data_IF_355266041776
#
_entry.id   IF_355266041776
#
_cell.length_a   1.000
_cell.length_b   1.000
_cell.length_c   1.000
_cell.angle_alpha   90.00
_cell.angle_beta   90.00
_cell.angle_gamma   90.00
#
_symmetry.space_group_name_H-M   'P 1'
#
loop_
_entity.id
_entity.type
_entity.pdbx_description
1 polymer ?
#
# COMPACT_ATOMS: atom_id res chain seq x y z
N UNK A 1 21.76 -86.97 -59.79
CA UNK A 1 22.77 -86.78 -59.64
C UNK A 1 23.20 -85.21 -58.98
N UNK A 2 24.36 -85.46 -57.89
CA UNK A 2 24.43 -86.37 -56.58
C UNK A 2 23.97 -85.14 -55.00
N UNK A 3 24.25 -85.83 -54.10
CA UNK A 3 24.79 -86.87 -53.36
C UNK A 3 24.71 -87.00 -51.52
N UNK A 4 24.28 -88.17 -51.42
CA UNK A 4 24.53 -88.80 -49.89
C UNK A 4 24.50 -87.62 -49.24
N UNK A 5 23.67 -87.98 -47.73
CA UNK A 5 23.63 -89.20 -46.83
C UNK A 5 24.63 -89.22 -45.89
N UNK A 6 24.68 -88.37 -45.01
CA UNK A 6 24.98 -90.45 -43.71
C UNK A 6 24.56 -89.77 -42.22
N UNK A 7 23.97 -90.51 -41.72
CA UNK A 7 24.04 -91.97 -40.85
C UNK A 7 24.73 -91.79 -39.25
N UNK A 8 24.49 -92.07 -38.75
CA UNK A 8 24.81 -92.78 -37.48
C UNK A 8 23.48 -92.90 -36.46
N UNK A 9 22.96 -94.48 -36.44
CA UNK A 9 23.17 -95.71 -35.95
C UNK A 9 23.97 -95.34 -34.65
N UNK A 10 23.50 -96.39 -33.60
CA UNK A 10 22.68 -97.43 -33.29
C UNK A 10 22.54 -97.98 -32.05
N UNK A 11 21.18 -98.37 -31.27
CA UNK A 11 21.82 -99.70 -30.45
C UNK A 11 21.55 -99.53 -29.16
N UNK A 12 20.53 -100.03 -28.71
CA UNK A 12 19.91 -100.98 -27.72
C UNK A 12 20.51 -100.61 -26.28
N UNK A 13 20.05 -100.83 -25.13
CA UNK A 13 19.08 -102.12 -24.53
C UNK A 13 17.91 -101.74 -23.48
N UNK A 14 17.25 -102.41 -22.85
CA UNK A 14 16.15 -102.91 -21.91
C UNK A 14 15.91 -102.13 -21.06
N UNK A 15 13.56 -102.05 -21.39
CA UNK A 15 12.93 -103.16 -20.49
C UNK A 15 13.53 -101.77 -18.71
N UNK A 16 12.29 -101.27 -18.28
CA UNK A 16 11.03 -101.80 -18.34
C UNK A 16 10.22 -100.24 -17.54
N UNK A 17 8.69 -100.07 -17.70
CA UNK A 17 7.65 -99.39 -17.76
C UNK A 17 7.62 -97.82 -18.46
N UNK A 18 6.20 -97.94 -18.54
CA UNK A 18 5.02 -96.43 -19.05
C UNK A 18 5.60 -95.67 -19.99
N UNK A 19 4.72 -96.22 -21.13
CA UNK A 19 3.86 -95.01 -22.05
C UNK A 19 3.43 -95.71 -23.09
N UNK A 20 1.96 -95.30 -23.20
CA UNK A 20 1.42 -94.53 -24.64
C UNK A 20 -0.12 -94.88 -25.05
N UNK A 21 -0.67 -93.45 -25.03
CA UNK A 21 -2.07 -93.88 -26.13
C UNK A 21 -2.35 -93.03 -26.96
N UNK A 22 -1.87 -92.61 -27.93
CA UNK A 22 -1.55 -91.67 -29.16
C UNK A 22 -2.66 -91.04 -29.66
N UNK A 23 -2.54 -89.74 -29.78
CA UNK A 23 -3.69 -89.29 -31.13
C UNK A 23 -5.32 -89.72 -31.27
N UNK A 24 -5.84 -88.77 -31.35
CA UNK A 24 -6.03 -87.50 -32.42
C UNK A 24 -7.32 -87.33 -32.38
N UNK A 25 -7.76 -85.46 -32.20
CA UNK A 25 -8.75 -84.76 -32.78
C UNK A 25 -9.17 -83.40 -32.34
N UNK A 26 -8.70 -82.72 -33.60
CA UNK A 26 -9.12 -81.23 -34.57
C UNK A 26 -10.19 -80.67 -33.12
N UNK A 27 -9.77 -79.28 -32.83
CA UNK A 27 -10.32 -78.39 -32.46
C UNK A 27 -12.05 -78.08 -31.69
N UNK A 28 -12.08 -78.28 -30.62
CA UNK A 28 -13.10 -77.29 -30.41
C UNK A 28 -12.52 -76.16 -29.41
N UNK A 29 -12.80 -75.40 -29.65
CA UNK A 29 -12.47 -74.00 -28.10
C UNK A 29 -13.75 -74.54 -27.28
N UNK A 30 -13.35 -74.73 -26.44
CA UNK A 30 -13.23 -74.69 -25.02
C UNK A 30 -13.06 -73.64 -24.34
N UNK A 31 -13.73 -72.57 -24.39
CA UNK A 31 -13.56 -71.48 -23.93
C UNK A 31 -13.79 -71.65 -22.54
N UNK A 32 -12.22 -71.07 -21.52
CA UNK A 32 -12.66 -71.54 -19.84
C UNK A 32 -12.93 -70.57 -19.34
N UNK A 33 -14.30 -70.62 -19.13
CA UNK A 33 -15.08 -69.86 -18.47
C UNK A 33 -14.44 -69.74 -17.35
N UNK A 34 -13.53 -68.37 -16.80
CA UNK A 34 -12.90 -68.32 -15.63
C UNK A 34 -14.69 -67.33 -14.64
N UNK A 35 -14.96 -68.67 -13.86
CA UNK A 35 -16.01 -68.36 -13.05
C UNK A 35 -16.10 -66.95 -12.37
N UNK A 36 -16.47 -65.77 -12.36
CA UNK A 36 -16.71 -64.57 -11.73
C UNK A 36 -17.63 -64.35 -10.37
N UNK A 37 -17.14 -65.20 -9.73
CA UNK A 37 -18.25 -65.36 -8.33
C UNK A 37 -18.01 -63.71 -7.85
N UNK A 38 -19.24 -63.32 -7.76
CA UNK A 38 -19.43 -62.07 -6.61
C UNK A 38 -18.47 -62.31 -5.60
N UNK A 39 -18.22 -60.97 -5.11
CA UNK A 39 -17.15 -60.95 -3.86
C UNK A 39 -18.06 -59.34 -3.01
N UNK A 40 -18.57 -60.29 -1.86
CA UNK A 40 -19.38 -59.71 -0.66
C UNK A 40 -18.53 -59.23 0.38
N UNK A 41 -17.98 -58.26 0.71
CA UNK A 41 -16.84 -57.86 1.92
C UNK A 41 -18.09 -57.47 3.00
N UNK A 42 -18.33 -57.44 3.64
CA UNK A 42 -19.06 -57.34 5.10
C UNK A 42 -18.89 -57.43 6.53
N UNK A 43 -18.41 -56.02 7.06
CA UNK A 43 -17.63 -55.48 8.16
C UNK A 43 -16.08 -56.43 8.15
N UNK A 44 -15.44 -56.87 6.85
CA UNK A 44 -14.40 -57.42 6.92
C UNK A 44 -12.74 -55.82 7.41
N UNK A 45 -12.71 -56.92 8.24
CA UNK A 45 -10.81 -56.01 8.18
C UNK A 45 -10.12 -55.46 7.54
N UNK A 46 -9.49 -54.81 7.41
CA UNK A 46 -8.81 -54.14 6.40
C UNK A 46 -7.67 -55.21 5.85
N UNK A 47 -7.08 -55.78 7.02
CA UNK A 47 -5.63 -56.71 7.74
C UNK A 47 -6.34 -57.73 6.46
N UNK A 48 -7.35 -58.24 6.78
CA UNK A 48 -7.94 -59.53 6.14
C UNK A 48 -8.61 -59.80 4.60
N UNK A 49 -8.82 -58.11 4.14
CA UNK A 49 -8.72 -58.09 2.70
C UNK A 49 -7.60 -58.05 2.02
N UNK A 50 -6.75 -57.32 2.66
CA UNK A 50 -5.02 -56.83 2.21
C UNK A 50 -4.46 -58.52 2.09
N UNK A 51 -4.61 -59.19 2.92
CA UNK A 51 -4.15 -60.94 2.94
C UNK A 51 -4.76 -61.53 1.78
N UNK A 52 -5.61 -61.59 1.85
CA UNK A 52 -6.84 -61.88 0.90
C UNK A 52 -6.10 -61.05 -0.97
N UNK A 53 -6.25 -60.45 -0.86
CA UNK A 53 -5.43 -59.71 -1.93
C UNK A 53 -4.46 -60.28 -2.61
N UNK A 54 -3.81 -60.56 -1.37
CA UNK A 54 -2.13 -60.78 -2.01
C UNK A 54 -2.03 -62.15 -1.52
N UNK A 55 -3.16 -63.15 -1.33
CA UNK A 55 -3.41 -64.70 -2.12
C UNK A 55 -3.73 -64.71 -3.63
N UNK A 56 -4.85 -63.69 -3.97
CA UNK A 56 -5.09 -63.37 -5.13
C UNK A 56 -4.47 -62.87 -5.93
N UNK A 57 -3.92 -62.02 -6.09
CA UNK A 57 -2.93 -61.23 -6.68
C UNK A 57 -1.42 -61.55 -7.11
N UNK A 58 -1.31 -62.46 -6.33
CA UNK A 58 0.32 -62.43 -5.90
C UNK A 58 1.63 -61.48 -5.19
N UNK A 59 0.87 -60.61 -5.37
CA UNK A 59 1.60 -59.18 -4.69
C UNK A 59 1.73 -59.64 -3.10
N UNK A 60 3.31 -59.25 -2.87
CA UNK A 60 3.08 -58.69 -1.16
C UNK A 60 2.73 -57.22 -0.96
N UNK A 61 1.50 -57.71 -0.20
CA UNK A 61 0.84 -56.85 0.89
C UNK A 61 1.41 -56.72 2.35
N UNK A 62 1.87 -54.87 2.38
CA UNK A 62 2.76 -55.06 3.98
C UNK A 62 1.42 -53.25 4.24
N UNK A 63 0.64 -53.96 5.63
CA UNK A 63 0.21 -52.86 6.15
C UNK A 63 0.94 -52.59 7.38
N UNK A 64 0.62 -50.88 7.80
CA UNK A 64 1.47 -50.50 9.10
C UNK A 64 0.67 -51.02 10.11
N UNK A 65 1.29 -51.06 11.31
CA UNK A 65 0.72 -51.41 12.70
C UNK A 65 -0.19 -50.11 13.14
N UNK A 66 -0.32 -49.20 12.11
CA UNK A 66 -1.24 -48.00 12.85
C UNK A 66 -2.29 -48.10 12.13
N UNK A 67 -2.50 -49.01 11.16
CA UNK A 67 -4.03 -49.20 10.31
C UNK A 67 -4.96 -49.90 11.24
N UNK A 68 -5.83 -49.34 11.77
CA UNK A 68 -7.00 -49.89 12.10
C UNK A 68 -8.36 -49.45 11.75
N UNK A 69 -9.25 -50.41 10.98
CA UNK A 69 -10.07 -50.14 10.35
C UNK A 69 -11.06 -50.82 9.76
N UNK A 70 -12.60 -51.44 9.99
CA UNK A 70 -13.19 -52.11 8.99
C UNK A 70 -13.95 -51.37 8.29
N UNK A 71 -13.98 -52.39 7.26
CA UNK A 71 -14.41 -51.90 5.61
C UNK A 71 -15.97 -51.97 5.94
N UNK A 72 -16.43 -50.77 5.40
CA UNK A 72 -18.05 -50.26 5.22
C UNK A 72 -18.48 -51.36 3.56
N UNK A 73 -19.29 -52.47 3.82
CA UNK A 73 -19.99 -52.92 2.84
C UNK A 73 -19.51 -53.00 1.47
N UNK A 74 -18.75 -53.97 0.72
CA UNK A 74 -19.08 -53.69 -0.78
C UNK A 74 -19.26 -55.06 -1.33
N UNK A 75 -19.90 -55.04 -2.12
CA UNK A 75 -21.25 -55.92 -3.68
C UNK A 75 -20.09 -55.93 -4.53
N UNK A 76 -19.47 -56.49 -4.97
CA UNK A 76 -18.73 -56.56 -6.24
C UNK A 76 -18.76 -57.69 -7.35
N UNK A 77 -19.47 -57.42 -8.30
CA UNK A 77 -20.51 -58.33 -9.16
C UNK A 77 -19.45 -59.12 -10.09
N UNK A 78 -18.26 -58.16 -10.36
CA UNK A 78 -17.00 -59.08 -11.49
C UNK A 78 -15.97 -58.35 -11.60
N UNK A 79 -14.87 -58.99 -11.47
CA UNK A 79 -13.52 -57.93 -11.40
C UNK A 79 -12.71 -58.96 -11.85
N UNK A 80 -11.45 -57.96 -13.17
CA UNK A 80 -10.35 -58.50 -13.67
C UNK A 80 -9.35 -58.82 -12.69
N UNK A 81 -8.22 -58.84 -12.51
CA UNK A 81 -6.94 -58.86 -11.23
C UNK A 81 -6.49 -57.70 -11.58
N UNK A 82 -6.23 -56.62 -12.26
CA UNK A 82 -6.16 -55.63 -12.68
C UNK A 82 -6.98 -54.16 -11.76
N UNK A 83 -8.39 -54.77 -11.88
CA UNK A 83 -9.55 -53.89 -11.07
C UNK A 83 -9.14 -53.73 -9.89
N UNK A 84 -8.82 -55.47 -9.28
CA UNK A 84 -8.97 -55.27 -7.57
C UNK A 84 -7.76 -54.31 -7.23
N UNK A 85 -6.75 -53.94 -7.58
CA UNK A 85 -5.50 -53.32 -7.35
C UNK A 85 -6.27 -51.45 -7.46
N UNK A 86 -6.82 -51.33 -8.08
CA UNK A 86 -7.74 -49.81 -8.61
C UNK A 86 -8.63 -49.58 -6.99
N UNK A 87 -9.08 -50.99 -7.14
CA UNK A 87 -10.13 -50.94 -6.31
C UNK A 87 -9.81 -50.61 -5.00
N UNK A 88 -8.64 -51.47 -4.31
CA UNK A 88 -7.63 -51.41 -3.00
C UNK A 88 -7.77 -49.92 -2.98
N UNK A 89 -7.01 -49.42 -4.23
CA UNK A 89 -6.35 -47.99 -4.03
C UNK A 89 -7.66 -46.88 -3.91
N UNK A 90 -8.94 -47.12 -4.00
CA UNK A 90 -9.66 -46.57 -4.25
C UNK A 90 -10.66 -46.87 -2.31
N UNK A 91 -10.77 -47.57 -2.13
CA UNK A 91 -10.94 -48.37 -0.75
C UNK A 91 -10.30 -47.49 0.33
N UNK A 92 -8.88 -47.64 -0.06
CA UNK A 92 -7.55 -47.23 1.04
C UNK A 92 -7.40 -45.32 1.05
N UNK A 93 -8.42 -45.17 0.14
CA UNK A 93 -8.13 -43.60 0.41
C UNK A 93 -9.65 -43.05 0.93
N UNK A 94 -10.78 -43.74 0.85
CA UNK A 94 -11.89 -43.80 1.32
C UNK A 94 -11.75 -43.48 2.75
N UNK A 95 -11.11 -44.54 3.32
CA UNK A 95 -10.36 -44.53 5.03
C UNK A 95 -9.45 -43.76 5.38
N UNK A 96 -8.86 -42.80 4.69
CA UNK A 96 -8.14 -41.57 4.89
C UNK A 96 -6.36 -42.67 4.88
N UNK A 97 -6.34 -43.89 4.12
CA UNK A 97 -4.78 -44.71 3.89
C UNK A 97 -4.70 -44.32 2.76
N UNK A 98 -3.46 -44.64 2.35
CA UNK A 98 -2.23 -44.40 1.42
C UNK A 98 -1.58 -45.49 0.78
N UNK A 99 -1.91 -45.96 -0.49
CA UNK A 99 -1.20 -47.18 -1.03
C UNK A 99 0.18 -46.82 -1.34
N UNK A 100 1.44 -47.01 -1.25
CA UNK A 100 2.82 -47.14 -1.90
C UNK A 100 2.98 -48.03 -2.89
N UNK A 101 2.92 -48.33 -3.91
CA UNK A 101 3.61 -49.38 -5.17
C UNK A 101 5.10 -49.31 -5.57
N UNK A 102 5.48 -50.51 -4.40
CA UNK A 102 6.84 -50.88 -5.34
C UNK A 102 6.88 -51.87 -6.23
N UNK A 103 6.09 -51.92 -7.12
CA UNK A 103 6.20 -53.07 -7.71
C UNK A 103 5.68 -54.37 -7.44
N UNK A 104 6.62 -54.98 -6.84
CA UNK A 104 6.48 -56.52 -6.42
C UNK A 104 5.81 -56.31 -4.99
N UNK A 105 5.59 -55.06 -4.17
CA UNK A 105 5.29 -55.29 -3.05
C UNK A 105 4.36 -53.93 -3.13
N UNK A 106 3.54 -53.78 -2.00
CA UNK A 106 2.40 -52.57 -1.69
C UNK A 106 2.57 -52.41 -0.37
N UNK A 107 2.76 -51.28 0.16
CA UNK A 107 2.80 -50.55 1.04
C UNK A 107 1.69 -49.92 1.41
N UNK A 108 0.84 -50.01 2.48
CA UNK A 108 -0.84 -49.50 3.07
C UNK A 108 -0.18 -48.47 4.11
N UNK A 109 -0.63 -47.09 4.77
CA UNK A 109 0.35 -46.56 5.55
C UNK A 109 -1.05 -45.61 5.74
N UNK A 110 -1.09 -45.10 6.77
CA UNK A 110 -1.78 -43.45 7.20
C UNK A 110 -1.42 -42.45 6.53
N UNK A 111 -2.28 -41.62 6.00
CA UNK A 111 -2.02 -40.69 4.94
C UNK A 111 -1.19 -39.42 5.54
N UNK A 112 -1.11 -39.24 7.26
CA UNK A 112 -0.42 -38.51 8.32
C UNK A 112 1.16 -38.72 8.05
N UNK A 113 1.40 -39.43 7.19
CA UNK A 113 2.83 -40.01 7.05
C UNK A 113 3.77 -39.15 5.53
N UNK A 114 3.31 -38.66 5.33
CA UNK A 114 3.75 -37.78 4.08
C UNK A 114 3.81 -36.59 4.67
N UNK A 115 5.63 -37.28 4.42
CA UNK A 115 6.66 -36.29 5.21
C UNK A 115 6.42 -34.96 4.45
N UNK A 116 6.08 -33.99 5.04
CA UNK A 116 5.84 -32.39 4.49
C UNK A 116 7.17 -32.07 4.35
N UNK A 117 7.91 -32.25 3.07
CA UNK A 117 9.03 -31.92 2.93
C UNK A 117 8.99 -30.54 2.83
N UNK A 118 9.71 -29.87 3.83
CA UNK A 118 9.91 -28.66 4.60
C UNK A 118 10.88 -27.70 3.58
N UNK A 119 10.50 -27.32 3.21
CA UNK A 119 11.44 -26.95 1.61
C UNK A 119 12.53 -26.15 2.45
N UNK A 120 13.94 -25.98 1.97
CA UNK A 120 14.54 -25.44 2.73
C UNK A 120 14.75 -23.94 2.38
N UNK A 121 14.62 -23.63 3.80
CA UNK A 121 14.68 -21.69 3.92
C UNK A 121 16.19 -21.32 3.22
N UNK A 122 15.85 -20.37 2.99
CA UNK A 122 16.86 -19.45 2.27
C UNK A 122 17.40 -18.11 3.02
N UNK A 123 18.56 -17.62 2.88
CA UNK A 123 18.96 -16.29 3.61
C UNK A 123 19.14 -15.65 2.09
N UNK A 124 18.20 -14.10 1.76
CA UNK A 124 18.89 -13.68 1.12
C UNK A 124 18.37 -11.60 1.53
N UNK A 125 19.63 -11.45 1.07
CA UNK A 125 19.73 -10.02 1.87
C UNK A 125 19.30 -8.88 0.24
N UNK A 126 17.86 -8.58 0.49
CA UNK A 126 17.28 -7.72 -0.44
C UNK A 126 18.31 -5.97 -0.01
N UNK A 127 18.94 -5.12 -0.73
CA UNK A 127 19.35 -3.62 -1.02
C UNK A 127 18.06 -2.95 -1.39
N UNK A 128 17.82 -1.93 -0.63
CA UNK A 128 16.78 -0.81 -1.10
C UNK A 128 18.10 0.55 -1.61
N UNK A 129 18.01 0.99 -2.96
CA UNK A 129 18.84 2.44 -3.09
C UNK A 129 17.81 3.67 -3.20
N UNK A 130 16.55 3.73 -3.67
CA UNK A 130 15.65 4.98 -3.31
C UNK A 130 14.75 4.94 -2.36
N UNK A 131 14.06 3.69 -1.37
CA UNK A 131 13.36 3.51 -0.09
C UNK A 131 13.65 3.40 0.59
N UNK A 132 13.46 3.81 1.88
CA UNK A 132 13.36 3.46 3.14
C UNK A 132 13.10 1.71 3.05
N UNK A 133 14.46 0.67 3.68
CA UNK A 133 13.84 -0.18 4.10
C UNK A 133 12.99 -0.93 5.08
N UNK A 134 12.61 0.36 5.80
CA UNK A 134 12.03 0.58 7.29
C UNK A 134 10.13 0.43 6.50
N UNK A 135 10.38 1.24 5.46
CA UNK A 135 8.72 1.43 4.95
C UNK A 135 8.33 0.29 4.43
N UNK A 136 9.09 -0.78 3.77
CA UNK A 136 8.69 -1.35 2.84
C UNK A 136 8.91 -2.82 3.89
N UNK A 137 9.16 -3.44 4.83
CA UNK A 137 9.28 -4.16 5.84
C UNK A 137 8.31 -4.63 5.88
N UNK A 138 7.15 -4.01 6.19
CA UNK A 138 5.86 -4.73 6.40
C UNK A 138 4.97 -5.49 5.49
N UNK A 139 5.38 -5.01 3.78
CA UNK A 139 5.42 -6.04 2.93
C UNK A 139 6.06 -6.83 2.54
N UNK A 140 7.25 -6.69 2.90
CA UNK A 140 7.93 -7.89 2.91
C UNK A 140 7.31 -8.96 4.03
N UNK A 141 7.36 -8.66 5.25
CA UNK A 141 6.46 -9.56 6.34
C UNK A 141 4.82 -10.24 5.68
N UNK A 142 4.40 -9.53 4.84
CA UNK A 142 3.15 -9.76 4.21
C UNK A 142 3.24 -10.82 3.24
N UNK A 143 4.41 -10.47 2.21
CA UNK A 143 4.70 -11.37 1.34
C UNK A 143 5.55 -12.98 2.16
N UNK A 144 5.54 -13.19 3.19
CA UNK A 144 6.38 -13.85 3.66
C UNK A 144 5.19 -14.97 4.72
N UNK A 145 3.93 -14.24 4.81
CA UNK A 145 2.75 -15.18 5.58
C UNK A 145 2.67 -16.35 5.58
N UNK A 146 3.04 -17.12 6.52
CA UNK A 146 2.41 -18.50 6.13
C UNK A 146 1.19 -19.06 6.23
N UNK A 147 0.36 -19.56 5.29
CA UNK A 147 -0.97 -20.09 5.40
C UNK A 147 -1.39 -20.08 6.83
N UNK A 148 -2.92 -20.01 7.36
CA UNK A 148 -2.98 -20.21 8.33
C UNK A 148 -2.77 -21.54 9.03
N UNK A 149 -3.53 -22.80 7.94
CA UNK A 149 -2.87 -24.14 8.45
C UNK A 149 -1.95 -24.54 8.75
N UNK A 150 -0.42 -24.17 8.34
CA UNK A 150 0.60 -23.95 9.02
C UNK A 150 1.21 -23.67 10.18
N UNK A 151 0.35 -22.64 10.64
CA UNK A 151 0.58 -22.34 12.11
C UNK A 151 0.01 -23.17 13.15
N UNK A 152 -1.70 -23.48 12.73
CA UNK A 152 -2.45 -24.77 13.73
C UNK A 152 -1.13 -25.94 13.55
N UNK A 153 -0.22 -26.18 12.61
CA UNK A 153 0.26 -27.76 12.49
C UNK A 153 1.50 -27.11 13.96
N UNK A 154 1.78 -26.21 13.29
CA UNK A 154 3.28 -25.37 13.94
C UNK A 154 3.13 -25.88 15.74
N UNK A 155 2.06 -25.19 16.09
CA UNK A 155 1.19 -25.18 17.29
C UNK A 155 1.29 -26.57 17.86
N UNK A 156 0.92 -27.40 17.02
CA UNK A 156 0.69 -28.83 17.66
C UNK A 156 1.95 -30.15 18.09
N UNK A 157 3.40 -29.04 17.59
CA UNK A 157 4.18 -29.31 17.83
C UNK A 157 4.97 -28.81 18.50
N UNK A 158 4.70 -28.20 19.53
CA UNK A 158 5.47 -27.23 20.49
C UNK A 158 7.07 -27.85 21.02
N UNK A 159 7.37 -28.65 20.85
CA UNK A 159 8.66 -29.62 20.88
C UNK A 159 9.63 -29.30 20.11
N UNK A 160 9.25 -29.07 18.66
CA UNK A 160 10.14 -28.97 17.42
C UNK A 160 10.25 -27.76 17.14
N UNK A 161 11.54 -27.33 17.48
CA UNK A 161 12.09 -25.73 16.72
C UNK A 161 11.58 -25.56 14.84
N UNK A 162 10.71 -25.32 14.62
CA UNK A 162 10.42 -25.02 13.60
C UNK A 162 11.72 -23.44 13.30
N UNK A 163 12.13 -23.96 11.73
CA UNK A 163 12.60 -22.51 11.31
C UNK A 163 11.52 -21.75 11.10
N UNK A 164 11.03 -20.57 11.43
CA UNK A 164 9.77 -19.88 10.50
C UNK A 164 10.01 -18.78 9.67
N UNK A 165 9.68 -18.79 8.49
CA UNK A 165 10.10 -17.86 7.41
C UNK A 165 10.00 -16.23 8.43
N UNK A 166 11.08 -15.52 8.28
CA UNK A 166 11.09 -13.85 8.46
C UNK A 166 11.58 -13.30 7.92
N UNK A 167 11.39 -11.77 8.07
CA UNK A 167 12.03 -10.73 7.21
C UNK A 167 12.25 -9.62 8.68
N UNK A 168 13.57 -9.25 8.58
CA UNK A 168 14.32 -8.01 8.96
C UNK A 168 15.05 -7.24 8.69
N UNK A 169 14.86 -5.56 9.18
CA UNK A 169 15.54 -4.54 8.64
C UNK A 169 17.37 -4.94 9.10
N UNK A 170 18.08 -4.82 8.45
CA UNK A 170 19.76 -5.06 8.51
C UNK A 170 20.07 -3.55 9.30
N UNK A 171 20.41 -3.52 11.01
CA UNK A 171 20.98 -2.20 11.55
C UNK A 171 21.83 -1.28 10.74
N UNK A 172 22.88 -1.91 10.37
CA UNK A 172 23.99 -1.12 9.52
C UNK A 172 23.60 -0.44 8.23
N UNK A 173 22.50 -0.83 7.28
CA UNK A 173 22.16 -1.04 5.84
C UNK A 173 20.76 -1.03 5.79
N UNK A 174 20.69 -0.11 4.64
CA UNK A 174 19.11 0.05 3.86
C UNK A 174 18.58 -1.17 3.38
N UNK A 175 18.59 -2.17 3.55
CA UNK A 175 18.57 -3.50 3.49
C UNK A 175 17.84 -4.94 4.33
N UNK A 176 16.68 -5.09 3.97
CA UNK A 176 16.07 -6.13 4.54
C UNK A 176 16.67 -7.88 4.48
N UNK A 177 16.91 -8.31 5.20
CA UNK A 177 16.99 -9.93 5.33
C UNK A 177 15.99 -10.63 5.19
N UNK A 178 15.95 -11.16 4.36
CA UNK A 178 14.49 -12.09 4.61
C UNK A 178 14.90 -13.70 4.30
N UNK A 179 14.19 -14.76 5.20
CA UNK A 179 14.32 -15.89 5.38
C UNK A 179 13.09 -16.58 4.93
N UNK A 180 13.59 -17.48 3.80
CA UNK A 180 12.12 -17.90 2.97
C UNK A 180 12.09 -18.71 2.05
N UNK A 181 10.86 -19.19 1.94
CA UNK A 181 11.53 -20.55 0.62
C UNK A 181 11.86 -20.14 -0.98
N UNK A 182 12.73 -20.66 -1.83
CA UNK A 182 12.87 -19.86 -3.18
C UNK A 182 12.17 -19.06 -3.59
N UNK A 183 10.64 -20.37 -3.59
CA UNK A 183 10.01 -19.32 -4.84
C UNK A 183 9.12 -17.90 -4.15
N UNK A 184 9.18 -18.16 -2.85
CA UNK A 184 8.59 -16.48 -2.52
C UNK A 184 10.05 -16.13 -2.46
N UNK A 185 11.00 -15.98 -2.64
CA UNK A 185 12.82 -15.33 -3.21
C UNK A 185 12.01 -14.87 -4.23
N UNK A 186 11.99 -15.50 -4.94
CA UNK A 186 11.28 -14.69 -6.78
C UNK A 186 10.29 -14.19 -6.82
N UNK A 187 8.63 -14.12 -5.86
CA UNK A 187 8.09 -13.30 -6.13
C UNK A 187 8.76 -11.85 -4.77
N UNK A 188 9.65 -11.86 -4.10
CA UNK A 188 10.28 -10.70 -3.17
C UNK A 188 11.46 -10.42 -4.30
N UNK A 189 11.79 -11.02 -4.98
CA UNK A 189 12.74 -9.77 -5.70
C UNK A 189 11.79 -9.17 -6.84
N UNK A 190 10.91 -10.12 -7.52
CA UNK A 190 9.66 -8.87 -8.12
C UNK A 190 9.32 -7.84 -7.48
N UNK A 191 8.43 -8.13 -6.56
CA UNK A 191 8.32 -6.48 -5.74
C UNK A 191 9.25 -5.66 -5.11
N UNK A 192 10.91 -6.34 -5.02
CA UNK A 192 12.01 -5.59 -4.81
C UNK A 192 12.03 -4.22 -5.78
N UNK A 193 12.03 -5.08 -7.05
CA UNK A 193 12.16 -4.27 -8.33
C UNK A 193 10.88 -2.90 -8.82
N UNK A 194 9.83 -3.61 -8.26
CA UNK A 194 8.36 -2.88 -8.60
C UNK A 194 8.62 -1.88 -7.37
N UNK A 195 8.81 -1.72 -6.30
CA UNK A 195 9.13 -0.80 -5.06
C UNK A 195 10.40 0.23 -4.90
N UNK A 196 11.25 -0.39 -5.33
CA UNK A 196 13.11 0.68 -5.42
C UNK A 196 13.01 1.09 -6.51
N UNK A 197 12.16 2.07 -6.69
CA UNK A 197 11.84 3.36 -8.29
C UNK A 197 12.41 4.70 -7.70
N UNK A 198 13.43 5.46 -8.37
CA UNK A 198 13.36 7.01 -7.96
C UNK A 198 12.18 7.69 -7.66
N UNK A 199 12.26 8.25 -6.08
CA UNK A 199 11.60 9.05 -6.04
C UNK A 199 11.46 10.11 -6.19
N UNK A 200 10.13 10.96 -6.93
CA UNK A 200 10.25 12.60 -7.31
C UNK A 200 10.35 13.45 -6.00
N UNK A 201 11.28 14.90 -6.30
CA UNK A 201 11.37 15.55 -5.56
C UNK A 201 10.42 16.86 -6.32
N UNK A 202 9.65 17.98 -5.19
CA UNK A 202 8.87 18.65 -5.51
C UNK A 202 9.48 19.96 -4.89
N UNK A 203 9.70 20.80 -5.41
CA UNK A 203 10.46 22.25 -4.70
C UNK A 203 8.78 23.10 -4.86
N UNK A 204 8.38 23.82 -3.67
CA UNK A 204 7.43 24.81 -3.67
C UNK A 204 8.27 25.72 -2.96
N UNK A 205 7.32 27.01 -4.10
CA UNK A 205 8.03 28.59 -4.04
C UNK A 205 6.91 29.16 -3.64
N UNK A 206 6.31 29.71 -2.35
CA UNK A 206 5.26 30.14 -1.88
C UNK A 206 5.54 31.79 -2.06
N UNK A 207 4.33 32.92 -2.58
CA UNK A 207 4.57 34.03 -2.09
C UNK A 207 3.37 34.48 -1.55
N UNK A 208 3.37 35.41 -0.35
CA UNK A 208 2.46 35.83 0.20
C UNK A 208 2.38 37.40 0.28
N UNK A 209 1.68 38.05 -0.56
CA UNK A 209 1.34 39.35 -0.84
C UNK A 209 0.23 39.98 0.38
N UNK A 210 0.34 41.38 0.61
CA UNK A 210 -0.82 42.18 1.46
C UNK A 210 -0.81 43.05 0.56
N UNK A 211 -2.32 43.82 0.13
CA UNK A 211 -2.36 44.86 -0.50
C UNK A 211 -3.38 45.63 0.18
N UNK A 212 -2.92 46.86 0.30
CA UNK A 212 -3.58 48.26 0.78
C UNK A 212 -4.94 48.36 -0.34
N UNK A 213 -6.11 48.27 -0.15
CA UNK A 213 -7.15 48.78 -1.37
C UNK A 213 -7.46 50.19 -0.27
N UNK A 214 -7.43 50.90 -1.31
CA UNK A 214 -8.48 52.58 -1.05
C UNK A 214 -8.99 52.48 -2.05
N UNK A 215 -10.15 53.01 -1.64
CA UNK A 215 -11.70 53.58 -2.59
C UNK A 215 -11.04 53.39 -4.15
N UNK A 216 -11.02 52.79 -4.79
CA UNK A 216 -11.26 52.33 -6.00
C UNK A 216 -10.33 51.31 -7.27
N UNK A 217 -9.65 50.24 -6.06
CA UNK A 217 -8.92 49.64 -6.61
C UNK A 217 -9.31 48.21 -6.85
N UNK A 218 -9.29 47.60 -8.71
CA UNK A 218 -10.04 46.13 -8.55
C UNK A 218 -8.82 45.48 -9.00
N UNK A 219 -8.62 44.91 -8.08
CA UNK A 219 -7.21 44.05 -8.21
C UNK A 219 -7.20 42.78 -9.23
N UNK A 220 -8.34 42.14 -9.53
CA UNK A 220 -8.44 41.52 -11.09
C UNK A 220 -8.26 42.22 -12.09
N UNK A 221 -8.22 43.65 -12.33
CA UNK A 221 -8.18 43.87 -13.52
C UNK A 221 -6.40 44.73 -13.89
N UNK A 222 -5.83 45.14 -12.98
CA UNK A 222 -4.34 45.85 -12.71
C UNK A 222 -3.79 44.46 -13.11
N UNK A 223 -3.80 43.37 -11.80
CA UNK A 223 -3.10 42.18 -12.59
C UNK A 223 -2.98 41.68 -13.22
N UNK A 224 -4.00 41.79 -14.22
CA UNK A 224 -4.46 40.69 -15.49
C UNK A 224 -3.37 41.69 -16.51
N UNK A 225 -3.48 43.13 -16.22
CA UNK A 225 -2.42 43.86 -17.04
C UNK A 225 -1.35 44.00 -16.88
N UNK A 226 -0.23 43.97 -15.46
CA UNK A 226 0.72 43.62 -15.27
C UNK A 226 1.32 42.19 -15.52
N UNK A 227 0.40 41.12 -15.59
CA UNK A 227 0.41 39.85 -15.86
C UNK A 227 0.69 39.29 -17.09
N UNK A 228 -0.27 40.43 -18.17
CA UNK A 228 0.34 40.29 -19.72
C UNK A 228 1.69 40.91 -19.86
N UNK A 229 2.14 41.86 -19.30
CA UNK A 229 3.85 42.82 -19.47
C UNK A 229 4.84 41.44 -19.16
N UNK A 230 4.03 40.55 -18.57
CA UNK A 230 5.46 39.82 -17.58
C UNK A 230 5.41 38.22 -18.52
N UNK A 231 4.96 38.52 -19.63
CA UNK A 231 4.82 37.35 -20.56
C UNK A 231 3.54 36.03 -19.77
N UNK A 232 2.78 36.10 -19.06
CA UNK A 232 1.81 35.50 -18.68
C UNK A 232 1.23 35.23 -19.61
N UNK A 233 0.41 33.85 -20.08
CA UNK A 233 -1.06 34.02 -21.21
C UNK A 233 -2.02 33.36 -20.10
N UNK A 234 -3.26 34.44 -20.91
CA UNK A 234 -4.28 33.60 -19.90
C UNK A 234 -5.45 32.74 -20.75
N UNK A 235 -5.68 31.51 -20.55
CA UNK A 235 -6.64 30.90 -20.92
C UNK A 235 -7.96 31.08 -20.31
N UNK A 236 -8.56 32.04 -20.48
CA UNK A 236 -10.31 32.04 -20.74
C UNK A 236 -11.29 30.97 -21.09
N UNK A 237 -11.93 30.22 -20.19
CA UNK A 237 -12.70 29.39 -20.84
C UNK A 237 -14.29 30.46 -21.08
N UNK A 238 -14.17 31.10 -22.06
CA UNK A 238 -14.90 32.08 -22.40
C UNK A 238 -16.47 31.43 -22.34
N UNK A 239 -17.17 31.88 -21.21
CA UNK A 239 -18.68 31.43 -20.95
C UNK A 239 -19.11 32.66 -20.24
N UNK A 240 -19.57 33.69 -20.85
CA UNK A 240 -20.14 34.96 -20.37
C UNK A 240 -19.90 35.85 -19.70
N UNK A 241 -20.05 37.43 -20.28
CA UNK A 241 -19.31 38.54 -19.28
C UNK A 241 -20.41 38.55 -18.28
N UNK A 242 -19.89 38.39 -16.92
CA UNK A 242 -19.93 38.82 -15.40
C UNK A 242 -19.24 39.74 -14.85
N UNK A 243 -20.14 40.88 -15.12
CA UNK A 243 -19.51 41.99 -14.58
C UNK A 243 -19.33 41.78 -12.70
N UNK A 244 -18.16 42.11 -11.96
CA UNK A 244 -17.74 42.83 -11.03
C UNK A 244 -18.22 41.66 -9.82
N UNK A 245 -17.04 40.94 -9.24
CA UNK A 245 -17.33 39.93 -8.04
C UNK A 245 -16.92 38.95 -8.48
N UNK A 246 -16.11 38.09 -8.70
CA UNK A 246 -16.26 36.61 -8.51
C UNK A 246 -14.93 35.97 -8.34
N UNK A 247 -15.47 35.14 -7.39
CA UNK A 247 -14.25 33.76 -7.10
C UNK A 247 -14.26 32.89 -8.42
N UNK A 248 -13.43 33.30 -9.66
CA UNK A 248 -13.55 32.56 -10.54
C UNK A 248 -11.91 31.45 -10.43
N UNK A 249 -11.68 30.28 -10.32
CA UNK A 249 -10.64 29.73 -10.71
C UNK A 249 -10.00 30.06 -11.96
N UNK A 250 -8.79 30.90 -11.30
CA UNK A 250 -8.20 31.29 -12.92
C UNK A 250 -6.53 30.21 -13.04
N UNK A 251 -6.80 29.41 -14.29
CA UNK A 251 -5.79 28.87 -14.23
C UNK A 251 -4.54 29.27 -15.44
N UNK A 252 -2.92 29.42 -14.68
CA UNK A 252 -2.19 30.69 -16.13
C UNK A 252 -1.50 29.26 -16.49
N UNK A 253 -1.04 29.81 -18.05
CA UNK A 253 -0.41 28.97 -19.49
C UNK A 253 1.17 29.70 -19.11
N UNK A 254 1.82 29.02 -18.50
CA UNK A 254 3.57 28.69 -18.47
C UNK A 254 3.92 30.10 -19.40
N UNK A 255 5.02 30.72 -19.09
CA UNK A 255 6.68 31.09 -19.36
C UNK A 255 6.72 33.04 -18.82
N UNK A 256 6.59 32.78 -17.63
CA UNK A 256 6.64 34.30 -17.12
C UNK A 256 7.19 34.08 -15.78
N UNK A 257 8.73 35.41 -15.86
CA UNK A 257 9.82 35.26 -14.54
C UNK A 257 9.07 36.03 -13.88
N UNK A 258 8.52 34.70 -12.56
CA UNK A 258 8.41 35.62 -11.04
C UNK A 258 9.21 36.68 -10.56
N UNK A 259 10.35 36.53 -10.84
CA UNK A 259 11.23 37.98 -10.44
C UNK A 259 10.49 39.02 -11.16
N UNK A 260 10.82 38.96 -12.30
CA UNK A 260 9.90 40.13 -13.25
C UNK A 260 8.46 40.27 -12.84
N UNK A 261 7.42 39.87 -12.21
CA UNK A 261 5.81 39.94 -11.60
C UNK A 261 6.30 40.58 -10.28
N UNK A 262 7.62 40.19 -8.93
CA UNK A 262 7.71 40.89 -8.30
C UNK A 262 7.83 42.59 -8.47
N UNK A 263 8.86 42.35 -9.10
CA UNK A 263 9.62 44.20 -9.60
C UNK A 263 8.49 44.82 -10.37
N UNK A 264 7.36 43.94 -11.21
CA UNK A 264 6.01 44.75 -11.72
C UNK A 264 5.39 45.13 -10.50
N UNK A 265 4.68 44.43 -9.51
CA UNK A 265 4.06 44.61 -8.38
C UNK A 265 4.26 45.32 -7.42
N UNK A 266 5.86 45.40 -7.10
CA UNK A 266 6.79 46.59 -6.16
C UNK A 266 6.47 47.82 -6.54
N UNK A 267 6.23 48.32 -7.66
CA UNK A 267 5.99 49.35 -8.31
C UNK A 267 4.49 49.63 -8.36
N UNK A 268 3.16 48.83 -7.95
CA UNK A 268 1.88 49.43 -7.54
C UNK A 268 2.13 49.74 -6.04
N UNK A 269 1.46 50.80 -6.15
CA UNK A 269 1.69 52.16 -4.56
C UNK A 269 1.46 51.05 -3.34
N UNK A 270 0.90 50.51 -3.08
CA UNK A 270 0.09 49.92 -2.32
C UNK A 270 -0.05 48.52 -2.21
N UNK A 271 1.03 47.83 -2.98
CA UNK A 271 0.99 46.49 -2.61
C UNK A 271 2.96 46.32 -1.78
N UNK A 272 2.73 45.18 -0.64
CA UNK A 272 3.36 44.46 0.33
C UNK A 272 3.58 43.08 -0.04
N UNK A 273 5.04 42.73 -0.03
CA UNK A 273 5.50 41.46 0.17
C UNK A 273 5.52 41.02 1.42
N UNK A 274 5.00 40.20 1.97
CA UNK A 274 4.95 39.66 3.13
C UNK A 274 6.03 38.61 3.40
N UNK A 275 5.73 37.83 2.54
CA UNK A 275 7.14 36.66 3.06
C UNK A 275 7.22 35.91 1.50
N UNK A 276 8.14 35.10 1.56
CA UNK A 276 8.57 33.92 0.26
C UNK A 276 9.10 32.69 0.67
N UNK A 277 8.74 31.85 1.29
CA UNK A 277 8.79 30.68 1.78
C UNK A 277 9.23 29.46 0.52
N UNK A 278 10.47 29.20 0.47
CA UNK A 278 10.86 27.76 -0.39
C UNK A 278 10.89 26.85 0.58
N UNK A 279 10.57 25.40 -0.35
CA UNK A 279 10.48 24.25 0.63
C UNK A 279 10.45 23.13 -0.22
N UNK A 280 11.49 22.27 -0.71
CA UNK A 280 11.93 21.04 -1.16
C UNK A 280 11.44 19.89 -0.43
N UNK A 281 10.39 18.72 -0.77
CA UNK A 281 9.80 17.61 -0.46
C UNK A 281 10.03 16.74 -1.24
N UNK A 282 10.22 15.97 -0.56
CA UNK A 282 9.76 14.17 -1.69
C UNK A 282 8.29 14.08 -1.64
N UNK A 283 8.12 13.61 -2.73
CA UNK A 283 7.05 12.83 -2.99
C UNK A 283 5.87 12.08 -1.77
N UNK A 284 4.65 12.28 -1.07
CA UNK A 284 4.28 11.45 -0.53
C UNK A 284 4.49 12.15 1.24
N UNK A 285 6.17 12.86 1.20
CA UNK A 285 6.15 12.99 2.32
C UNK A 285 5.86 14.56 2.86
N UNK A 286 5.47 14.77 3.81
CA UNK A 286 4.81 16.20 4.69
C UNK A 286 6.46 17.13 5.09
N UNK A 287 6.62 18.12 4.25
CA UNK A 287 7.68 18.96 4.72
C UNK A 287 6.58 20.23 5.40
N UNK A 288 7.29 21.06 6.39
CA UNK A 288 6.92 22.33 6.84
C UNK A 288 7.95 23.17 6.91
N UNK A 289 7.82 24.00 6.68
CA UNK A 289 9.09 26.07 7.14
C UNK A 289 7.68 26.77 8.13
N UNK A 290 8.56 27.32 8.90
CA UNK A 290 7.88 28.08 10.07
C UNK A 290 8.93 29.20 10.27
N UNK A 291 8.92 30.46 9.81
CA UNK A 291 9.57 31.96 10.41
C UNK A 291 8.61 32.85 11.11
N UNK A 292 9.25 33.05 12.35
CA UNK A 292 8.29 33.86 13.28
C UNK A 292 9.10 34.35 14.55
N UNK A 293 8.38 34.47 15.49
CA UNK A 293 9.06 35.09 16.88
C UNK A 293 8.18 34.29 17.88
N UNK A 294 8.73 33.96 18.77
CA UNK A 294 8.16 33.47 20.01
C UNK A 294 7.75 34.03 21.39
N UNK A 295 6.31 34.51 21.26
CA UNK A 295 5.91 35.68 21.64
C UNK A 295 5.46 34.59 23.34
N UNK A 296 5.52 35.33 24.56
CA UNK A 296 5.16 35.32 25.31
C UNK A 296 3.53 35.55 25.83
N UNK A 297 3.14 34.77 26.33
CA UNK A 297 1.82 34.98 26.69
C UNK A 297 1.37 34.71 28.74
N UNK A 298 0.76 35.96 29.15
CA UNK A 298 0.73 35.71 30.44
C UNK A 298 -0.80 35.48 31.01
N UNK A 299 -0.59 33.47 31.66
CA UNK A 299 -1.70 32.94 30.76
C UNK A 299 -2.29 32.90 32.73
N UNK A 300 -1.54 33.23 33.86
CA UNK A 300 -1.94 33.37 34.98
C UNK A 300 -0.93 34.46 35.67
N UNK A 301 -1.63 35.53 37.31
CA UNK A 301 -1.10 35.99 37.62
C UNK A 301 -1.46 35.64 39.36
N UNK A 302 -0.64 34.82 39.76
CA UNK A 302 -1.38 34.44 41.21
C UNK A 302 -0.64 35.33 42.10
N UNK A 303 -1.11 34.86 43.52
CA UNK A 303 -0.37 35.91 44.79
C UNK A 303 -0.27 34.74 45.71
N UNK A 304 0.56 34.76 45.80
CA UNK A 304 0.55 33.42 47.18
C UNK A 304 -0.22 34.20 48.31
N UNK A 305 -0.07 33.29 49.48
CA UNK A 305 -0.64 34.12 51.19
C UNK A 305 0.69 34.57 51.49
N UNK A 306 2.26 34.21 50.60
CA UNK A 306 3.07 35.58 51.42
C UNK A 306 3.18 36.70 50.93
N UNK A 307 2.14 36.94 50.28
CA UNK A 307 2.35 37.89 49.35
C UNK A 307 3.29 38.08 48.13
N UNK A 308 3.62 37.12 47.44
CA UNK A 308 4.49 36.66 46.55
C UNK A 308 3.43 36.97 45.21
N UNK A 309 3.72 37.57 44.33
CA UNK A 309 3.03 37.25 42.50
C UNK A 309 4.00 36.31 42.15
N UNK A 310 3.37 35.33 41.44
CA UNK A 310 3.90 34.02 40.50
C UNK A 310 3.05 34.32 39.43
N UNK A 311 3.59 34.68 38.45
CA UNK A 311 3.28 34.89 36.88
C UNK A 311 3.82 33.75 36.17
N UNK A 312 2.17 32.88 35.49
CA UNK A 312 2.89 31.60 34.59
C UNK A 312 2.83 32.33 32.98
N UNK A 313 3.83 31.86 32.22
CA UNK A 313 3.77 32.45 31.10
C UNK A 313 3.89 31.10 30.31
N UNK A 314 3.19 31.31 29.15
CA UNK A 314 2.98 30.69 28.02
C UNK A 314 3.68 31.02 26.51
N UNK A 315 4.57 30.18 25.89
CA UNK A 315 5.19 31.02 24.79
C UNK A 315 4.57 30.60 23.54
N UNK A 316 3.71 31.23 22.83
CA UNK A 316 3.34 30.91 21.26
C UNK A 316 3.93 31.65 19.92
N UNK A 317 4.23 30.50 19.07
CA UNK A 317 4.62 30.74 17.79
C UNK A 317 4.09 31.63 16.67
N UNK A 318 4.81 32.73 16.30
CA UNK A 318 3.73 33.96 15.88
C UNK A 318 4.70 34.73 14.38
N UNK A 319 4.10 34.44 13.00
CA UNK A 319 4.85 34.12 12.13
C UNK A 319 4.22 33.92 10.77
N UNK A 320 4.96 33.27 9.89
CA UNK A 320 4.42 32.63 9.16
C UNK A 320 5.02 30.87 8.93
N UNK A 321 3.74 30.36 8.52
CA UNK A 321 4.12 29.19 8.76
C UNK A 321 3.57 28.29 7.21
N UNK A 322 4.16 27.44 6.34
CA UNK A 322 3.67 26.80 4.93
C UNK A 322 4.15 25.47 5.76
N UNK A 323 2.87 24.64 5.75
CA UNK A 323 3.30 22.94 5.31
C UNK A 323 2.57 22.42 4.43
N UNK A 324 3.28 21.56 3.58
CA UNK A 324 3.10 20.79 2.33
C UNK A 324 3.07 19.11 2.41
N UNK A 325 2.32 18.31 1.98
CA UNK A 325 2.34 17.65 1.49
C UNK A 325 1.95 16.98 -0.20
N UNK A 326 3.31 17.22 -0.96
CA UNK A 326 2.96 16.85 -1.94
C UNK A 326 2.25 15.06 -2.57
N UNK A 327 1.76 15.17 -3.87
CA UNK A 327 1.38 13.55 -4.18
C UNK A 327 1.63 13.85 -6.05
N UNK A 328 2.99 12.95 -6.21
CA UNK A 328 3.04 13.69 -8.01
C UNK A 328 2.40 12.31 -8.96
N UNK A 329 1.79 12.59 -9.91
CA UNK A 329 1.17 11.52 -10.73
C UNK A 329 2.07 11.51 -12.07
N UNK A 330 1.91 10.72 -12.63
CA UNK A 330 3.02 10.09 -13.52
C UNK A 330 3.15 10.90 -14.83
N UNK A 331 1.91 11.74 -15.06
CA UNK A 331 2.41 13.03 -15.66
C UNK A 331 2.88 13.86 -14.97
N UNK A 332 3.57 13.80 -14.16
CA UNK A 332 3.79 15.13 -13.66
C UNK A 332 3.02 16.37 -12.62
N UNK A 333 1.89 16.56 -12.90
CA UNK A 333 0.78 16.58 -12.14
C UNK A 333 1.08 16.47 -10.27
N UNK A 334 1.38 17.38 -9.90
CA UNK A 334 1.48 17.32 -8.28
C UNK A 334 0.14 17.99 -7.37
N UNK A 335 -0.82 17.07 -6.79
CA UNK A 335 -1.52 17.10 -6.35
C UNK A 335 -0.77 17.45 -4.43
N UNK A 336 -1.16 18.83 -4.08
CA UNK A 336 -0.85 19.32 -3.00
C UNK A 336 -1.63 19.78 -1.93
N UNK A 337 -1.70 19.22 -0.93
CA UNK A 337 -2.12 19.32 0.52
C UNK A 337 -1.40 20.92 1.33
N UNK A 338 -2.00 21.81 0.94
CA UNK A 338 -1.13 22.60 1.54
C UNK A 338 -2.10 23.66 2.62
N UNK A 339 -1.07 23.89 4.38
CA UNK A 339 -1.65 24.57 5.19
C UNK A 339 -0.29 25.60 5.62
N UNK A 340 -1.13 26.84 5.28
CA UNK A 340 -0.60 28.11 5.15
C UNK A 340 -1.05 28.71 6.62
N UNK A 341 -0.34 29.35 7.10
CA UNK A 341 0.03 30.45 8.27
C UNK A 341 0.48 31.56 8.12
N UNK A 342 0.12 32.77 8.63
CA UNK A 342 0.06 34.31 8.57
C UNK A 342 0.06 34.45 10.14
N UNK A 343 0.54 35.03 11.14
CA UNK A 343 0.27 35.37 12.45
C UNK A 343 1.17 36.68 13.22
N UNK A 344 0.82 37.88 13.35
CA UNK A 344 1.02 39.08 13.60
C UNK A 344 0.91 39.44 14.89
N UNK A 345 2.02 40.09 15.43
CA UNK A 345 2.23 40.81 16.83
C UNK A 345 0.81 41.97 16.36
N UNK A 346 0.20 42.73 17.14
CA UNK A 346 -0.54 44.26 17.05
C UNK A 346 0.03 44.81 18.40
N UNK A 347 0.06 45.91 18.30
CA UNK A 347 0.80 46.63 19.83
C UNK A 347 -0.24 47.66 19.86
N UNK A 348 -1.31 46.74 20.70
CA UNK A 348 -2.30 47.75 21.83
C UNK A 348 -2.20 48.10 22.80
N UNK A 349 -2.40 49.34 23.09
CA UNK A 349 -1.93 50.46 24.09
C UNK A 349 -3.41 49.82 24.93
N UNK A 350 -4.57 49.22 24.81
CA UNK A 350 -5.61 48.96 25.45
C UNK A 350 -5.70 47.65 25.66
N UNK A 351 -5.10 47.01 25.43
CA UNK A 351 -4.98 45.39 25.84
C UNK A 351 -3.99 45.29 27.31
N UNK A 352 -4.87 44.82 28.47
CA UNK A 352 -3.49 44.36 29.15
C UNK A 352 -2.18 43.37 28.96
N UNK A 353 -2.87 42.52 27.35
CA UNK A 353 -2.01 41.69 27.57
C UNK A 353 -1.75 41.82 25.78
N UNK A 354 -0.68 41.00 25.19
CA UNK A 354 -0.33 40.73 24.02
C UNK A 354 -1.97 40.34 23.11
N UNK A 355 -2.25 41.32 21.51
CA UNK A 355 -2.67 40.86 20.73
C UNK A 355 -2.36 40.49 19.28
N UNK A 356 -2.88 39.19 18.98
CA UNK A 356 -2.31 38.44 18.08
C UNK A 356 -3.04 38.05 16.98
N UNK A 357 -2.83 38.51 15.71
CA UNK A 357 -3.90 38.53 14.26
C UNK A 357 -3.29 37.24 13.88
N UNK A 358 -4.33 36.55 13.43
CA UNK A 358 -3.97 35.03 12.70
C UNK A 358 -4.71 34.87 11.43
N UNK A 359 -4.43 34.16 10.09
CA UNK A 359 -4.78 34.29 8.79
C UNK A 359 -4.48 33.01 8.57
N UNK A 360 -5.39 31.60 7.73
CA UNK A 360 -5.09 30.37 7.64
C UNK A 360 -5.60 29.78 6.61
N UNK A 361 -4.98 29.14 5.48
CA UNK A 361 -5.72 28.64 4.44
C UNK A 361 -5.12 27.18 4.57
N UNK A 362 -6.01 26.41 4.32
CA UNK A 362 -5.99 24.89 3.93
C UNK A 362 -7.13 24.82 2.96
N UNK A 363 -5.93 23.90 2.16
CA UNK A 363 -6.87 23.38 0.52
C UNK A 363 -5.67 22.44 -0.04
N UNK A 364 -6.14 22.00 -1.37
CA UNK A 364 -6.04 20.64 -1.80
C UNK A 364 -5.97 21.13 -3.14
N UNK A 365 -4.49 21.20 -3.96
CA UNK A 365 -4.59 21.64 -5.67
C UNK A 365 -3.69 21.03 -6.02
N UNK A 366 -4.19 20.66 -7.65
CA UNK A 366 -3.85 20.14 -8.63
C UNK A 366 -2.98 21.05 -9.58
N UNK A 367 -1.68 20.61 -9.53
CA UNK A 367 -0.82 21.83 -9.91
C UNK A 367 -0.10 21.11 -11.14
N UNK A 368 0.74 22.02 -12.34
CA UNK A 368 1.41 20.94 -12.93
C UNK A 368 2.57 21.86 -13.27
N UNK A 369 3.85 20.74 -13.05
CA UNK A 369 4.86 21.03 -13.03
C UNK A 369 5.31 22.46 -13.47
N UNK A 370 6.01 23.34 -12.96
CA UNK A 370 6.34 25.14 -13.95
C UNK A 370 5.14 26.07 -13.87
N UNK A 371 4.01 25.08 -13.17
CA UNK A 371 3.06 26.50 -13.10
C UNK A 371 2.98 27.00 -11.98
N UNK A 372 2.38 28.46 -11.64
CA UNK A 372 1.94 29.22 -10.41
C UNK A 372 0.59 28.86 -10.63
N UNK A 373 -0.20 28.89 -9.41
CA UNK A 373 -1.62 28.83 -8.72
C UNK A 373 -1.52 29.87 -7.53
N UNK A 374 -2.47 31.01 -7.75
CA UNK A 374 -3.16 31.52 -6.76
C UNK A 374 -4.20 30.69 -5.79
N UNK A 375 -4.07 30.50 -4.57
CA UNK A 375 -4.47 29.72 -3.65
C UNK A 375 -6.15 30.29 -3.48
N UNK A 376 -5.94 31.91 -3.30
CA UNK A 376 -7.29 32.72 -2.61
C UNK A 376 -6.58 33.82 -2.39
N UNK A 377 -7.35 34.85 -1.51
CA UNK A 377 -7.31 35.98 -1.73
C UNK A 377 -8.00 36.08 0.15
N UNK A 378 -7.83 36.87 0.71
CA UNK A 378 -8.63 36.97 2.05
C UNK A 378 -8.37 38.88 2.25
N UNK A 379 -9.86 39.18 1.85
CA UNK A 379 -10.62 40.53 2.05
C UNK A 379 -10.32 40.89 3.77
N UNK A 380 -10.09 41.98 4.60
CA UNK A 380 -10.39 42.72 5.63
C UNK A 380 -10.81 43.95 5.22
N UNK A 381 -12.10 44.60 5.66
CA UNK A 381 -12.60 45.81 5.72
C UNK A 381 -12.36 46.13 7.13
N UNK A 382 -11.41 47.11 7.77
CA UNK A 382 -11.99 47.83 8.80
C UNK A 382 -12.51 49.71 8.63
N UNK A 383 -13.18 49.72 9.06
CA UNK A 383 -13.66 50.92 9.53
C UNK A 383 -14.17 51.64 10.36
N UNK A 384 -12.62 52.73 10.69
CA UNK A 384 -13.07 53.41 11.52
C UNK A 384 -13.24 54.94 11.36
N UNK A 385 -14.75 55.24 12.32
CA UNK A 385 -15.02 56.12 12.80
C UNK A 385 -14.98 57.07 13.87
N UNK A 386 -14.57 58.14 13.43
CA UNK A 386 -14.27 59.08 15.01
C UNK A 386 -14.95 60.62 14.38
N UNK A 387 -15.47 60.52 15.75
CA UNK A 387 -16.62 61.75 15.72
C UNK A 387 -15.95 63.04 17.21
N UNK A 388 -15.26 63.85 16.49
CA UNK A 388 -14.99 65.03 17.33
C UNK A 388 -15.69 66.18 17.03
N UNK A 389 -16.23 66.73 18.34
CA UNK A 389 -16.84 67.85 18.41
C UNK A 389 -17.28 68.26 19.54
N UNK A 390 -18.25 69.62 19.83
CA UNK A 390 -18.42 70.34 21.17
C UNK A 390 -19.05 69.80 21.50
N UNK A 391 -19.28 69.25 23.47
CA UNK A 391 -20.41 68.40 24.02
C UNK A 391 -21.38 69.53 23.87
N UNK A 392 -22.86 69.10 23.66
CA UNK A 392 -24.20 69.88 23.48
C UNK A 392 -24.78 70.62 22.14
N UNK A 393 -23.45 71.57 21.62
CA UNK A 393 -23.60 72.04 20.57
C UNK A 393 -23.75 70.90 19.01
N UNK A 394 -22.71 69.90 19.55
CA UNK A 394 -22.96 69.03 18.05
C UNK A 394 -24.54 68.27 18.01
N UNK A 395 -25.34 68.39 18.95
CA UNK A 395 -26.33 67.46 19.04
C UNK A 395 -28.20 68.43 18.36
N UNK A 396 -27.58 69.76 18.05
CA UNK A 396 -28.42 70.68 17.75
C UNK A 396 -28.75 70.44 16.45
N UNK A 397 -30.41 70.44 16.07
CA UNK A 397 -31.25 70.13 14.47
C UNK A 397 -30.50 71.03 14.16
N UNK A 398 -30.18 71.15 12.66
CA UNK A 398 -29.83 72.10 12.00
C UNK A 398 -28.19 72.25 11.98
N UNK A 399 -28.08 73.45 13.19
CA UNK A 399 -26.99 73.59 13.41
C UNK A 399 -25.46 73.00 13.86
N UNK A 400 -25.69 71.62 14.25
CA UNK A 400 -24.83 70.92 14.73
C UNK A 400 -23.73 69.95 14.22
N UNK A 401 -23.63 70.20 13.04
CA UNK A 401 -22.81 70.01 11.52
C UNK A 401 -21.56 70.68 11.85
N UNK A 402 -22.03 71.99 12.51
CA UNK A 402 -20.80 72.86 12.08
C UNK A 402 -19.70 73.48 13.21
N UNK A 403 -20.20 72.09 14.30
CA UNK A 403 -19.70 72.05 15.33
C UNK A 403 -19.48 70.50 15.96
N UNK A 404 -19.24 69.69 14.80
CA UNK A 404 -18.83 68.16 14.76
C UNK A 404 -17.80 67.87 13.28
N UNK A 405 -16.87 67.23 14.00
CA UNK A 405 -15.82 66.50 12.67
C UNK A 405 -16.07 65.24 12.49
N UNK A 406 -16.60 64.95 11.22
CA UNK A 406 -16.59 63.34 11.42
C UNK A 406 -15.17 63.07 10.37
N UNK A 407 -14.61 62.25 10.74
CA UNK A 407 -13.84 61.45 10.09
C UNK A 407 -13.92 59.78 9.96
N UNK A 408 -14.36 59.61 8.24
CA UNK A 408 -14.48 58.36 8.24
C UNK A 408 -13.09 57.29 7.66
N UNK A 409 -12.38 56.69 8.04
CA UNK A 409 -10.83 56.05 7.40
C UNK A 409 -11.96 54.27 7.28
N UNK A 410 -11.56 53.97 6.03
CA UNK A 410 -12.05 52.71 5.37
C UNK A 410 -10.96 52.45 5.32
N UNK A 411 -10.15 51.19 5.90
CA UNK A 411 -9.01 50.51 5.38
C UNK A 411 -9.53 49.09 4.63
N UNK A 412 -9.51 49.25 3.44
CA UNK A 412 -9.53 47.30 2.90
C UNK A 412 -7.62 46.78 2.77
N UNK A 413 -7.60 45.48 3.49
CA UNK A 413 -6.55 44.43 3.12
C UNK A 413 -6.89 43.18 2.46
N UNK A 414 -6.36 42.99 1.53
CA UNK A 414 -6.57 41.69 0.65
C UNK A 414 -5.38 41.14 0.93
N UNK A 415 -4.98 39.99 1.24
CA UNK A 415 -4.21 39.12 1.21
C UNK A 415 -3.93 37.65 0.35
N UNK A 416 -3.12 38.23 -0.64
CA UNK A 416 -2.93 37.02 -1.65
C UNK A 416 -2.04 35.84 -1.64
N UNK A 417 -2.45 34.61 -1.47
CA UNK A 417 -1.03 33.74 -1.68
C UNK A 417 -1.12 32.95 -3.43
N UNK A 418 0.22 32.86 -3.87
CA UNK A 418 0.52 32.59 -4.85
C UNK A 418 1.63 30.81 -4.67
N UNK A 419 1.05 30.37 -5.23
CA UNK A 419 2.40 28.52 -5.32
C UNK A 419 3.14 28.83 -6.29
N UNK A 420 4.24 28.46 -6.45
CA UNK A 420 4.93 27.71 -7.69
C UNK A 420 5.11 26.28 -7.90
N UNK A 421 5.00 25.62 -8.56
CA UNK A 421 5.78 23.96 -7.81
C UNK A 421 6.82 24.03 -9.04
N UNK A 422 7.95 22.91 -8.82
CA UNK A 422 8.54 22.50 -9.81
C UNK A 422 8.92 20.75 -9.81
N UNK A 423 8.73 19.91 -10.31
CA UNK A 423 8.98 18.59 -10.08
C UNK A 423 10.02 18.22 -11.05
N UNK A 424 10.89 17.25 -9.99
CA UNK A 424 12.19 17.18 -9.89
C UNK A 424 12.45 15.75 -10.42
#
# INVERSE_FOLDING_TARGET
>A
MPATSHFIRMRMMKRFFVSLFVCLFVSNAAFAEKQNKPIQLRNTPITELTQWLSHVTGKTIVVSSSVSGTLLTADIPSVSTVDLMVLLDHITKSNNLVMLDYGDVVRIENNTNQLITVGALESVVYKFSNIQATKVLPLFQQAIKTPDTDKQFMEKFDDIKFQTPSAGVLPNSNSILAITSPEVHEQLAGLRRALDSPIRQVLIEAIIMETDAGDGFSFGVDLSTALKQTGFTFTSNTLGSLSSGLGGNLMYSSGGDIRALISATAKVKNTKILSTPTLLVMDREQGAISVGQNVPFLIAKEVTDAGKSVTRIERKNVGVSLSVTPHVLEDGTAILKISQESSSVTDSTIASDIVTNQRSIQTTVSVKSGQTIVLGGLVSEENRKSEEGVPVLKDVPLIGHLFKTESNNVVQRELTVMLKVQVF
#
